data_IF_199813273402
#
_entry.id   IF_199813273402
#
_cell.length_a   1.000
_cell.length_b   1.000
_cell.length_c   1.000
_cell.angle_alpha   90.00
_cell.angle_beta   90.00
_cell.angle_gamma   90.00
#
_symmetry.space_group_name_H-M   'P 1'
#
loop_
_entity.id
_entity.type
_entity.pdbx_description
1 polymer ?
#
# COMPACT_ATOMS: atom_id res chain seq x y z
N UNK A 1 -5.32 -15.26 19.33
CA UNK A 1 -5.30 -15.22 17.79
C UNK A 1 -5.45 -13.86 17.38
N UNK A 2 -5.09 -14.17 15.93
CA UNK A 2 -4.90 -13.04 14.65
C UNK A 2 -6.16 -12.92 14.44
N UNK A 3 -7.28 -11.36 14.33
CA UNK A 3 -8.03 -10.92 14.06
C UNK A 3 -8.12 -10.40 12.92
N UNK A 4 -7.48 -9.79 12.64
CA UNK A 4 -7.11 -9.08 11.11
C UNK A 4 -5.36 -8.51 10.83
N UNK A 5 -5.21 -8.16 9.64
CA UNK A 5 -3.82 -7.63 9.34
C UNK A 5 -4.04 -6.20 10.02
N UNK A 6 -2.92 -5.71 10.93
CA UNK A 6 -3.36 -4.03 11.22
C UNK A 6 -2.95 -3.20 10.55
N UNK A 7 -1.63 -3.49 9.79
CA UNK A 7 -1.24 -2.10 9.22
C UNK A 7 0.06 -2.92 8.20
N UNK A 8 0.60 -2.50 6.80
CA UNK A 8 1.78 -2.68 6.49
C UNK A 8 2.56 -1.30 6.59
N UNK A 9 3.61 -1.28 6.78
CA UNK A 9 5.07 -0.04 7.12
C UNK A 9 5.89 0.12 5.66
N UNK A 10 6.20 1.23 5.67
CA UNK A 10 7.32 1.85 4.35
C UNK A 10 8.13 2.52 5.41
N UNK A 11 9.40 2.31 4.97
CA UNK A 11 9.83 3.86 4.74
C UNK A 11 9.96 4.26 3.14
N UNK A 12 9.38 5.98 3.67
CA UNK A 12 9.36 6.95 2.51
C UNK A 12 10.42 8.02 2.06
N UNK A 13 11.15 8.19 0.91
CA UNK A 13 11.66 9.24 0.98
C UNK A 13 11.52 10.67 1.41
N UNK A 14 10.24 11.24 1.22
CA UNK A 14 9.14 12.28 1.31
C UNK A 14 7.66 11.90 2.00
N UNK A 15 8.17 12.17 2.86
CA UNK A 15 6.02 11.44 3.95
C UNK A 15 5.08 12.41 3.74
N UNK A 16 5.54 13.81 3.49
CA UNK A 16 4.40 14.30 3.00
C UNK A 16 3.95 14.24 1.47
N UNK A 17 4.69 14.00 0.38
CA UNK A 17 4.36 13.56 -0.81
C UNK A 17 3.91 12.44 -0.95
N UNK A 18 3.98 11.03 -0.04
CA UNK A 18 3.71 9.87 -0.08
C UNK A 18 2.20 10.03 0.44
N UNK A 19 1.84 10.93 1.64
CA UNK A 19 0.54 11.14 2.03
C UNK A 19 -0.35 11.24 1.19
N UNK A 20 -0.19 12.30 0.53
CA UNK A 20 -0.40 13.61 -0.31
C UNK A 20 -0.89 12.55 -1.89
N UNK A 21 0.07 11.64 -2.34
CA UNK A 21 -1.03 10.43 -3.11
C UNK A 21 -1.53 9.56 -2.68
N UNK A 22 -1.12 8.55 -1.43
CA UNK A 22 -2.31 8.22 -1.23
C UNK A 22 -3.90 8.50 -0.38
N UNK A 23 -3.87 9.84 -0.27
CA UNK A 23 -4.70 10.47 -0.14
C UNK A 23 -5.37 11.20 -1.73
N UNK A 24 -5.25 11.41 -2.46
CA UNK A 24 -5.09 11.56 -3.49
C UNK A 24 -5.48 10.65 -4.77
N UNK A 25 -5.19 9.45 -4.92
CA UNK A 25 -5.22 8.14 -5.53
C UNK A 25 -5.93 7.39 -4.93
N UNK A 26 -6.12 6.98 -3.46
CA UNK A 26 -6.61 6.04 -2.94
C UNK A 26 -7.43 6.53 -2.33
N UNK A 27 -7.76 7.84 -1.74
CA UNK A 27 -8.64 8.63 -1.36
C UNK A 27 -8.29 8.09 0.19
N UNK A 28 -7.12 7.42 0.90
CA UNK A 28 -6.80 7.14 2.47
C UNK A 28 -6.87 8.63 2.82
N UNK A 29 -7.42 8.23 4.40
CA UNK A 29 -7.29 9.68 5.37
C UNK A 29 -6.11 9.42 6.14
N UNK A 30 -5.09 10.29 6.44
CA UNK A 30 -4.19 10.36 7.46
C UNK A 30 -5.16 10.44 8.99
N UNK A 31 -4.70 9.34 9.47
CA UNK A 31 -5.74 8.91 10.69
C UNK A 31 -4.90 9.34 11.99
N UNK A 32 -3.52 9.65 12.02
CA UNK A 32 -2.50 10.25 13.23
C UNK A 32 -1.44 10.60 12.97
N UNK A 33 -0.39 11.27 13.39
CA UNK A 33 1.10 11.50 13.12
C UNK A 33 1.57 11.20 14.79
N UNK A 34 2.85 10.58 14.71
CA UNK A 34 3.73 10.19 15.70
C UNK A 34 4.43 11.09 15.93
N UNK A 35 4.47 11.61 16.98
CA UNK A 35 5.93 12.37 17.40
C UNK A 35 6.42 12.11 18.30
N UNK A 36 8.03 11.98 18.36
CA UNK A 36 8.79 11.63 19.07
C UNK A 36 8.80 12.52 20.58
N UNK A 37 9.83 12.41 21.65
CA UNK A 37 9.71 13.25 22.49
C UNK A 37 10.75 14.20 22.47
N UNK A 38 11.50 14.14 21.24
CA UNK A 38 12.55 15.86 20.59
C UNK A 38 11.58 16.65 20.01
N UNK A 39 10.27 16.15 19.58
CA UNK A 39 9.17 16.99 18.83
C UNK A 39 9.89 16.97 17.19
N UNK A 40 10.21 15.59 17.35
CA UNK A 40 10.25 15.33 15.63
C UNK A 40 9.46 14.15 15.48
N UNK A 41 8.56 14.48 13.98
CA UNK A 41 7.47 13.40 13.31
C UNK A 41 8.34 11.98 13.55
N UNK A 42 7.32 11.09 14.41
CA UNK A 42 8.25 9.43 14.21
C UNK A 42 7.48 9.01 13.09
N UNK A 43 6.59 8.72 12.59
CA UNK A 43 5.57 8.28 11.15
C UNK A 43 4.14 8.93 11.36
N UNK A 44 3.23 8.46 10.22
CA UNK A 44 1.94 9.04 9.84
C UNK A 44 1.58 7.66 9.58
N UNK A 45 0.11 7.32 10.09
CA UNK A 45 -0.79 6.38 9.86
C UNK A 45 -2.25 6.67 8.95
N UNK A 46 -2.32 5.96 7.82
CA UNK A 46 -3.05 6.53 6.98
C UNK A 46 -4.21 4.70 7.04
N UNK A 47 -5.11 5.89 7.16
CA UNK A 47 -6.64 4.83 7.51
C UNK A 47 -7.29 4.47 6.12
N UNK A 48 -6.95 3.21 5.69
CA UNK A 48 -7.68 2.81 4.34
C UNK A 48 -9.45 2.45 4.79
N UNK A 49 -9.21 1.42 5.19
CA UNK A 49 -10.73 0.72 5.67
C UNK A 49 -10.88 -0.27 6.64
N UNK A 50 -12.16 -0.51 7.74
CA UNK A 50 -12.15 -1.70 8.20
C UNK A 50 -11.03 -1.78 9.32
N UNK A 51 -10.74 -0.90 9.61
CA UNK A 51 -9.22 -0.90 10.58
C UNK A 51 -7.92 -1.41 10.32
N UNK A 52 -7.91 -1.13 9.31
CA UNK A 52 -6.46 -1.39 8.29
C UNK A 52 -5.80 -0.07 7.75
N UNK A 53 -4.45 -0.05 8.48
CA UNK A 53 -3.75 0.95 7.96
C UNK A 53 -2.55 0.86 7.29
N UNK A 54 -1.81 2.16 6.43
CA UNK A 54 -0.28 1.92 6.15
C UNK A 54 0.18 3.09 6.89
N UNK A 55 1.22 2.57 7.11
CA UNK A 55 2.08 3.60 8.33
C UNK A 55 3.77 4.17 7.28
N UNK A 56 4.23 5.31 7.76
CA UNK A 56 5.16 5.68 6.95
C UNK A 56 5.92 6.07 7.84
N UNK A 57 7.21 5.66 7.58
CA UNK A 57 8.15 6.50 8.15
C UNK A 57 8.73 6.81 7.32
N UNK A 58 9.31 8.54 7.63
CA UNK A 58 10.72 9.39 6.73
C UNK A 58 11.96 8.40 6.92
N UNK A 59 12.49 7.98 5.79
CA UNK A 59 13.23 7.12 5.45
C UNK A 59 14.80 8.08 6.06
N UNK A 60 15.65 8.10 6.98
CA UNK A 60 16.87 8.27 6.67
C UNK A 60 17.57 7.88 6.35
N UNK A 61 19.08 9.63 5.58
CA UNK A 61 19.99 8.78 5.12
C UNK A 61 20.62 7.85 5.87
N UNK A 62 21.28 7.39 5.23
CA UNK A 62 21.88 6.18 5.82
C UNK A 62 23.09 6.84 7.06
N UNK A 63 23.07 6.55 8.48
CA UNK A 63 24.01 6.98 9.01
C UNK A 63 25.71 6.18 8.88
N UNK A 64 26.33 6.65 9.41
CA UNK A 64 27.28 6.77 8.15
C UNK A 64 27.75 5.16 9.14
N UNK A 65 27.13 4.74 10.29
CA UNK A 65 27.54 3.38 10.53
C UNK A 65 26.62 2.12 10.06
N UNK A 66 25.57 2.68 8.70
CA UNK A 66 24.84 1.57 8.49
C UNK A 66 23.57 1.61 9.08
N UNK A 67 22.94 2.10 10.10
CA UNK A 67 22.33 1.50 11.35
C UNK A 67 20.87 2.03 10.78
N UNK A 68 20.88 3.36 10.14
CA UNK A 68 19.68 3.87 10.03
C UNK A 68 18.60 3.13 8.99
N UNK A 69 17.55 3.11 8.88
CA UNK A 69 16.79 2.38 8.11
C UNK A 69 16.75 3.09 6.41
N UNK A 70 17.23 2.40 5.64
CA UNK A 70 17.37 2.74 4.48
C UNK A 70 16.65 2.42 3.48
N UNK A 71 16.08 3.04 2.73
CA UNK A 71 15.18 2.71 1.71
C UNK A 71 15.87 1.46 0.81
N UNK A 72 15.38 0.39 1.07
CA UNK A 72 15.63 -1.10 0.20
C UNK A 72 16.73 -1.80 1.39
N UNK A 73 16.92 -1.54 2.66
CA UNK A 73 18.29 -1.41 3.31
C UNK A 73 17.80 -2.76 4.35
N UNK A 74 16.73 -3.68 4.33
CA UNK A 74 16.78 -5.23 4.88
C UNK A 74 17.47 -5.78 4.35
N UNK A 75 17.81 -6.58 4.72
CA UNK A 75 18.92 -7.52 4.25
C UNK A 75 18.54 -9.01 3.20
N UNK A 76 16.96 -8.44 2.59
CA UNK A 76 16.42 -8.99 2.31
C UNK A 76 15.18 -8.49 1.19
N UNK A 77 15.61 -7.25 0.34
CA UNK A 77 14.80 -6.95 -0.81
C UNK A 77 14.22 -7.90 -1.19
N UNK A 78 14.26 -8.95 -1.68
CA UNK A 78 13.92 -10.20 -2.57
C UNK A 78 12.62 -10.93 -1.83
N UNK A 79 12.52 -10.54 -0.55
CA UNK A 79 11.07 -11.14 0.08
C UNK A 79 10.12 -9.92 -0.10
N UNK A 80 9.99 -9.00 -0.47
CA UNK A 80 8.71 -8.24 -0.57
C UNK A 80 8.43 -7.59 -2.26
N UNK A 81 7.17 -8.44 -2.83
CA UNK A 81 6.82 -8.20 -3.97
C UNK A 81 6.20 -7.00 -4.18
N UNK A 82 4.85 -6.78 -3.37
CA UNK A 82 3.78 -5.81 -3.44
C UNK A 82 2.62 -5.92 -2.54
N UNK A 83 2.05 -4.82 -2.05
CA UNK A 83 0.84 -5.07 -1.34
C UNK A 83 -0.36 -4.88 -2.46
N UNK A 84 -1.51 -5.25 -1.84
CA UNK A 84 -2.71 -5.22 -2.44
C UNK A 84 -3.46 -4.29 -2.35
N UNK A 85 -4.33 -3.32 -2.91
CA UNK A 85 -5.71 -2.99 -2.38
C UNK A 85 -6.83 -3.75 -3.08
N UNK A 86 -7.79 -4.00 -2.51
CA UNK A 86 -9.38 -4.48 -3.05
C UNK A 86 -10.19 -3.09 -3.26
N UNK A 87 -10.78 -3.86 -4.91
CA UNK A 87 -11.65 -2.25 -5.16
C UNK A 87 -12.68 -3.52 -5.55
N UNK A 88 -14.16 -2.62 -5.81
CA UNK A 88 -15.38 -3.02 -6.19
C UNK A 88 -14.95 -3.29 -7.90
N UNK A 89 -14.44 -2.46 -8.42
CA UNK A 89 -14.78 -2.24 -10.00
C UNK A 89 -12.85 -2.03 -10.13
N UNK A 90 -12.42 -2.96 -10.87
CA UNK A 90 -11.60 -2.78 -11.75
C UNK A 90 -11.45 -1.46 -12.69
N UNK A 91 -12.25 -1.55 -13.49
CA UNK A 91 -12.05 -0.59 -14.59
C UNK A 91 -12.65 1.34 -14.10
N UNK A 92 -13.15 1.07 -13.14
CA UNK A 92 -13.59 2.42 -12.46
C UNK A 92 -12.54 3.05 -11.66
N UNK A 93 -11.58 2.22 -10.98
CA UNK A 93 -10.71 2.48 -10.32
C UNK A 93 -9.52 2.64 -11.48
N UNK A 94 -9.21 1.90 -12.36
CA UNK A 94 -8.50 2.32 -12.97
C UNK A 94 -8.51 3.49 -13.62
N UNK A 95 -9.68 3.89 -13.73
CA UNK A 95 -9.78 5.59 -14.84
C UNK A 95 -9.74 6.34 -13.42
N UNK A 96 -9.87 6.37 -12.11
CA UNK A 96 -9.68 6.69 -10.48
C UNK A 96 -8.69 7.69 -10.86
N UNK A 97 -7.61 6.50 -10.41
CA UNK A 97 -6.04 5.73 -10.04
C UNK A 97 -5.22 6.70 -11.50
N UNK A 98 -6.00 6.57 -12.79
CA UNK A 98 -5.33 7.26 -14.26
C UNK A 98 -5.49 9.06 -14.02
N UNK A 99 -6.28 9.08 -13.78
CA UNK A 99 -7.08 10.77 -13.53
C UNK A 99 -6.87 11.22 -12.43
N UNK A 100 -6.01 10.93 -11.41
CA UNK A 100 -5.33 11.61 -10.37
C UNK A 100 -4.13 11.20 -10.56
N UNK A 101 -3.25 11.08 -11.73
CA UNK A 101 -2.09 11.04 -12.21
C UNK A 101 -0.87 10.32 -11.85
N UNK A 102 -1.24 9.38 -11.14
CA UNK A 102 -0.52 7.84 -10.17
C UNK A 102 0.36 7.31 -12.01
N UNK A 103 0.84 6.71 -11.98
CA UNK A 103 1.52 6.01 -12.81
C UNK A 103 0.89 4.69 -13.04
N UNK A 104 0.79 4.23 -14.57
CA UNK A 104 -0.04 3.37 -14.77
C UNK A 104 1.13 2.14 -15.37
N UNK A 105 1.76 1.28 -14.25
CA UNK A 105 2.73 0.32 -14.77
C UNK A 105 2.48 -0.83 -15.81
N UNK A 106 1.24 -1.50 -15.17
CA UNK A 106 0.47 -2.12 -16.36
C UNK A 106 -1.05 -2.07 -15.92
N UNK A 107 -1.70 -2.11 -17.49
CA UNK A 107 -2.79 -1.78 -18.11
C UNK A 107 -3.94 -3.17 -16.89
N UNK A 108 -4.81 -2.84 -16.78
CA UNK A 108 -6.22 -4.07 -16.71
C UNK A 108 -5.68 -5.25 -17.35
N UNK A 109 -5.66 -6.29 -16.55
CA UNK A 109 -6.10 -7.70 -16.98
C UNK A 109 -6.77 -8.76 -15.59
N UNK A 110 -6.77 -9.81 -16.10
CA UNK A 110 -7.00 -10.97 -15.95
C UNK A 110 -5.60 -12.30 -15.18
N UNK A 111 -5.46 -12.22 -14.06
CA UNK A 111 -4.55 -12.80 -13.72
C UNK A 111 -4.82 -14.38 -13.67
N UNK A 112 -3.78 -15.61 -13.09
CA UNK A 112 -4.07 -16.61 -12.49
C UNK A 112 -5.49 -16.96 -12.02
N UNK A 113 -5.63 -16.63 -11.00
CA UNK A 113 -6.30 -15.89 -10.34
C UNK A 113 -7.73 -16.00 -10.52
N UNK A 114 -7.99 -15.53 -11.43
CA UNK A 114 -9.05 -15.09 -12.14
C UNK A 114 -9.28 -13.50 -11.20
N UNK A 115 -8.82 -13.03 -10.68
CA UNK A 115 -8.60 -11.57 -10.39
C UNK A 115 -8.81 -10.61 -12.04
N UNK A 116 -9.32 -9.67 -11.38
CA UNK A 116 -9.45 -8.41 -12.31
C UNK A 116 -8.18 -7.62 -11.77
N UNK A 117 -7.48 -7.08 -12.58
CA UNK A 117 -6.32 -5.63 -11.95
C UNK A 117 -5.35 -5.24 -12.75
N UNK A 118 -4.94 -3.95 -11.91
CA UNK A 118 -3.64 -3.92 -12.76
C UNK A 118 -2.83 -3.11 -11.74
N UNK A 119 -1.45 -2.55 -12.36
CA UNK A 119 -0.58 -2.37 -11.46
C UNK A 119 -0.66 -0.92 -11.19
N UNK A 120 0.58 -0.22 -10.12
CA UNK A 120 1.03 1.28 -10.31
C UNK A 120 1.77 1.06 -8.86
N UNK A 121 2.13 2.38 -8.29
CA UNK A 121 3.26 2.76 -7.43
C UNK A 121 3.46 3.52 -7.08
N UNK A 122 3.47 3.55 -5.83
CA UNK A 122 3.86 4.91 -5.02
C UNK A 122 5.30 5.98 -5.84
N UNK A 123 5.03 7.03 -4.88
CA UNK A 123 6.09 7.94 -5.19
C UNK A 123 7.94 7.45 -4.68
N UNK A 124 7.91 6.82 -3.90
CA UNK A 124 9.13 5.52 -4.02
C UNK A 124 9.08 4.45 -4.19
N UNK A 125 8.21 4.10 -5.46
CA UNK A 125 8.49 2.42 -6.17
C UNK A 125 7.77 1.81 -5.73
N UNK A 126 6.82 1.23 -4.42
CA UNK A 126 6.63 0.85 -3.47
C UNK A 126 4.92 0.19 -4.91
N UNK A 127 5.53 -1.21 -5.28
CA UNK A 127 3.99 -1.63 -5.75
C UNK A 127 3.05 -2.06 -5.62
N UNK A 128 2.12 -1.33 -6.52
CA UNK A 128 0.55 -1.06 -5.39
C UNK A 128 0.07 -2.29 -6.84
N UNK A 129 -0.86 -3.66 -6.02
CA UNK A 129 -1.54 -4.19 -7.23
C UNK A 129 -2.96 -3.91 -6.63
N UNK A 130 -3.94 -3.64 -7.71
CA UNK A 130 -5.66 -2.83 -7.66
C UNK A 130 -6.22 -3.84 -8.23
N UNK A 131 -6.98 -4.64 -7.67
CA UNK A 131 -7.74 -6.20 -7.77
C UNK A 131 -9.08 -5.65 -7.09
N UNK A 132 -9.97 -6.33 -8.73
CA UNK A 132 -11.54 -6.63 -8.33
C UNK A 132 -11.09 -8.64 -7.95
N UNK A 133 -12.04 -8.68 -6.93
CA UNK A 133 -12.25 -10.64 -6.64
C UNK A 133 -13.93 -10.26 -7.30
N UNK A 134 -13.87 -10.48 -8.69
CA UNK A 134 -15.37 -11.27 -9.32
C UNK A 134 -15.75 -12.73 -8.61
N UNK A 135 -16.61 -12.95 -8.29
CA UNK A 135 -17.06 -14.40 -7.99
C UNK A 135 -16.68 -15.45 -8.10
N UNK A 136 -16.25 -15.68 -9.70
CA UNK A 136 -15.67 -16.78 -9.98
C UNK A 136 -14.14 -16.71 -9.61
N UNK A 137 -13.21 -16.09 -9.26
CA UNK A 137 -11.85 -15.76 -8.66
C UNK A 137 -11.69 -16.93 -7.46
N UNK A 138 -10.44 -17.04 -7.51
CA UNK A 138 -9.78 -17.93 -6.42
C UNK A 138 -10.30 -17.23 -5.18
N UNK A 139 -9.86 -16.70 -4.73
CA UNK A 139 -9.66 -15.95 -3.70
C UNK A 139 -11.15 -15.49 -3.34
N UNK A 140 -12.05 -15.35 -4.33
CA UNK A 140 -13.47 -14.94 -3.76
C UNK A 140 -14.22 -16.16 -3.09
N UNK A 141 -14.23 -17.38 -4.21
CA UNK A 141 -14.57 -18.69 -3.51
C UNK A 141 -13.73 -19.41 -2.13
N UNK A 142 -12.95 -19.12 -2.27
CA UNK A 142 -11.67 -19.28 -0.92
C UNK A 142 -12.33 -18.46 0.11
N UNK A 143 -12.60 -17.39 -0.07
CA UNK A 143 -13.03 -16.69 1.06
C UNK A 143 -14.71 -16.89 1.98
N UNK A 144 -15.73 -17.58 0.35
CA UNK A 144 -16.84 -18.08 1.13
C UNK A 144 -16.77 -19.60 1.33
N UNK A 145 -16.01 -20.46 1.25
CA UNK A 145 -15.55 -21.11 1.55
C UNK A 145 -14.99 -21.82 3.24
N UNK A 146 -14.21 -20.10 3.41
CA UNK A 146 -13.57 -20.33 4.79
C UNK A 146 -14.50 -19.29 5.79
N UNK A 147 -15.58 -18.67 5.57
CA UNK A 147 -16.30 -18.25 6.12
C UNK A 147 -16.84 -19.43 7.05
N UNK A 148 -16.67 -19.23 8.13
CA UNK A 148 -17.02 -19.90 9.15
C UNK A 148 -18.69 -19.37 9.88
#
# INVERSE_FOLDING_TARGET
MVERLGHIAFYVSDIEASVAFYERVFGFTEAFRMVRDDGSLGGVYLYISGGQFIELFQAQSPAADGTAGTLGATGNAACYAHYCVQVADADAAFEKVSAAGAPIDVGIRTGMSKCRMFWTHDPDGNKIEVMELPPESMQAQAIERLKK
#
